data_IF_023848235036
#
_entry.id   IF_023848235036
#
_cell.length_a   1.000
_cell.length_b   1.000
_cell.length_c   1.000
_cell.angle_alpha   90.00
_cell.angle_beta   90.00
_cell.angle_gamma   90.00
#
_symmetry.space_group_name_H-M   'P 1'
#
loop_
_entity.id
_entity.type
_entity.pdbx_description
1 polymer ?
#
# COMPACT_ATOMS: atom_id res chain seq x y z
N UNK A 1 -13.69 16.08 -7.62
CA UNK A 1 -12.63 15.59 -7.69
C UNK A 1 -12.06 15.40 -6.58
N UNK A 2 -11.68 13.92 -6.17
CA UNK A 2 -10.88 13.86 -5.41
C UNK A 2 -9.41 14.57 -5.18
N UNK A 3 -8.05 14.95 -4.51
CA UNK A 3 -7.28 15.73 -4.53
C UNK A 3 -6.04 14.31 -4.14
N UNK A 4 -6.66 13.29 -3.90
CA UNK A 4 -5.75 12.13 -3.13
C UNK A 4 -6.40 10.94 -2.83
N UNK A 5 -6.25 9.79 -3.06
CA UNK A 5 -7.32 8.68 -2.50
C UNK A 5 -6.10 7.60 -1.66
N UNK A 6 -7.65 7.09 -1.07
CA UNK A 6 -6.60 5.73 -0.15
C UNK A 6 -7.01 4.66 -0.25
N UNK A 7 -6.56 3.52 -0.89
CA UNK A 7 -6.88 2.36 -1.08
C UNK A 7 -6.09 1.34 -0.24
N UNK A 8 -7.21 0.25 0.10
CA UNK A 8 -6.44 -1.15 0.63
C UNK A 8 -6.71 -2.03 -0.60
N UNK A 9 -6.66 -1.88 -1.57
CA UNK A 9 -7.31 -2.83 -2.74
C UNK A 9 -5.97 -2.87 -3.75
N UNK A 10 -5.33 -3.73 -4.12
CA UNK A 10 -3.91 -3.43 -5.05
C UNK A 10 -4.30 -3.20 -6.24
N UNK A 11 -6.29 -3.72 -6.71
CA UNK A 11 -6.77 -3.06 -8.04
C UNK A 11 -7.13 -2.38 -8.30
N UNK A 12 -7.75 -1.21 -7.04
CA UNK A 12 -8.00 -0.16 -7.26
C UNK A 12 -7.11 0.75 -7.10
N UNK A 13 -5.61 0.46 -6.93
CA UNK A 13 -4.57 1.08 -6.95
C UNK A 13 -4.12 1.37 -8.66
N UNK A 14 -4.15 0.30 -9.21
CA UNK A 14 -4.02 0.36 -11.01
C UNK A 14 -5.08 1.09 -11.45
N UNK A 15 -6.46 1.33 -11.35
CA UNK A 15 -6.91 2.24 -12.06
C UNK A 15 -7.50 3.62 -11.30
N UNK A 16 -6.64 4.21 -10.23
CA UNK A 16 -6.48 5.09 -9.56
C UNK A 16 -4.90 5.84 -9.99
N UNK A 17 -4.31 5.38 -10.33
CA UNK A 17 -2.58 5.61 -11.49
C UNK A 17 -3.13 5.77 -12.73
N UNK A 18 -4.28 5.23 -13.84
CA UNK A 18 -4.08 5.09 -14.84
C UNK A 18 -5.36 6.24 -15.09
N UNK A 19 -5.92 6.46 -13.94
CA UNK A 19 -6.80 8.20 -13.56
C UNK A 19 -5.68 9.10 -13.37
N UNK A 20 -4.29 9.05 -13.14
CA UNK A 20 -3.56 9.91 -13.11
C UNK A 20 -3.75 10.54 -11.11
N UNK A 21 -4.08 10.09 -10.32
CA UNK A 21 -5.02 10.65 -8.85
C UNK A 21 -3.50 9.88 -8.25
N UNK A 22 -2.96 10.82 -7.55
CA UNK A 22 -1.81 10.11 -6.26
C UNK A 22 -2.76 9.67 -5.33
N UNK A 23 -2.22 8.35 -5.20
CA UNK A 23 -2.68 6.92 -3.88
C UNK A 23 -2.21 6.81 -3.43
N UNK A 24 -2.18 6.18 -1.97
CA UNK A 24 -1.61 5.92 -1.06
C UNK A 24 -2.38 4.30 -0.81
N UNK A 25 -1.69 3.28 -0.45
CA UNK A 25 -1.86 2.02 -0.12
C UNK A 25 -1.70 1.61 1.39
N UNK A 26 -3.32 1.35 2.38
CA UNK A 26 -2.98 1.56 3.13
C UNK A 26 -3.90 0.17 3.87
N UNK A 27 -2.87 -0.81 4.22
CA UNK A 27 -3.22 -2.18 5.07
C UNK A 27 -2.94 -2.53 6.09
N UNK A 28 -4.07 -2.79 7.04
CA UNK A 28 -3.69 -2.48 8.69
C UNK A 28 -4.39 -4.04 8.76
N UNK A 29 -3.38 -5.32 8.52
CA UNK A 29 -3.66 -6.67 9.38
C UNK A 29 -3.63 -7.07 10.75
N UNK A 30 -4.23 -7.99 11.02
CA UNK A 30 -4.18 -8.74 12.46
C UNK A 30 -2.16 -9.12 13.09
N UNK A 31 -1.93 -8.74 14.33
CA UNK A 31 -0.53 -9.00 14.75
C UNK A 31 0.07 -10.19 14.11
N UNK A 32 -0.47 -11.43 14.15
CA UNK A 32 -0.62 -12.77 13.91
C UNK A 32 -0.21 -13.02 12.28
N UNK A 33 -1.62 -12.26 11.66
CA UNK A 33 -1.40 -12.42 10.03
C UNK A 33 -0.07 -11.47 9.34
N UNK A 34 0.21 -10.55 9.92
CA UNK A 34 1.62 -10.04 9.58
C UNK A 34 2.91 -10.88 10.45
N UNK A 35 2.85 -11.53 11.79
CA UNK A 35 3.80 -12.50 11.89
C UNK A 35 4.18 -13.52 10.93
N UNK A 36 3.11 -13.86 10.41
CA UNK A 36 3.15 -15.19 9.22
C UNK A 36 3.48 -14.85 8.04
N UNK A 37 2.96 -13.59 7.53
CA UNK A 37 3.31 -13.09 6.51
C UNK A 37 5.04 -12.52 6.49
N UNK A 38 5.51 -11.95 7.61
CA UNK A 38 7.23 -11.97 7.27
C UNK A 38 7.94 -12.62 7.60
N UNK A 39 7.16 -14.17 8.06
CA UNK A 39 7.85 -15.50 8.38
C UNK A 39 8.33 -16.22 6.74
N UNK A 40 6.82 -16.07 5.99
CA UNK A 40 6.66 -16.65 4.49
C UNK A 40 6.95 -16.63 3.46
N UNK A 41 7.12 -14.82 3.42
CA UNK A 41 6.70 -13.77 2.19
C UNK A 41 8.14 -12.93 2.15
N UNK A 42 9.12 -13.30 1.02
CA UNK A 42 10.05 -12.34 0.62
C UNK A 42 9.76 -11.69 -0.45
N UNK A 43 8.09 -10.87 -0.65
CA UNK A 43 7.25 -9.90 -0.90
C UNK A 43 7.66 -8.79 -0.20
N UNK A 44 8.58 -7.90 -1.05
CA UNK A 44 8.30 -6.20 -0.39
C UNK A 44 7.58 -5.63 -0.83
N UNK A 45 6.37 -6.02 -1.53
CA UNK A 45 5.75 -5.39 -2.60
C UNK A 45 4.15 -5.99 -2.12
N UNK A 46 3.02 -5.17 -1.43
CA UNK A 46 1.89 -5.87 -2.04
C UNK A 46 1.02 -5.68 -2.88
N UNK A 47 1.01 -4.06 -3.35
CA UNK A 47 -0.06 -3.60 -4.49
C UNK A 47 0.78 -4.21 -5.78
N UNK A 48 -0.07 -4.44 -6.86
CA UNK A 48 0.26 -4.96 -8.18
C UNK A 48 1.36 -4.11 -8.91
N UNK A 49 1.04 -2.74 -9.06
CA UNK A 49 2.24 -2.05 -9.54
C UNK A 49 3.32 -1.90 -9.00
N UNK A 50 3.39 -1.94 -7.74
CA UNK A 50 4.44 -2.22 -7.09
C UNK A 50 5.94 -3.38 -7.37
N UNK A 51 4.81 -4.73 -7.13
CA UNK A 51 5.79 -5.73 -7.51
C UNK A 51 5.77 -5.97 -9.17
N UNK A 52 5.36 -5.94 -10.00
CA UNK A 52 5.50 -5.32 -11.29
C UNK A 52 6.71 -4.75 -11.89
N UNK A 53 7.15 -3.65 -11.40
CA UNK A 53 8.29 -2.75 -11.31
C UNK A 53 9.21 -3.22 -10.25
N UNK A 54 9.07 -4.22 -9.53
CA UNK A 54 9.51 -4.04 -8.30
C UNK A 54 10.70 -3.18 -7.56
N UNK A 55 9.48 -2.41 -7.22
CA UNK A 55 10.14 -0.89 -6.50
C UNK A 55 9.03 -0.28 -6.26
N UNK A 56 8.72 0.84 -5.09
CA UNK A 56 8.18 1.05 -4.52
C UNK A 56 7.85 2.93 -4.87
N UNK A 57 6.65 2.48 -6.21
CA UNK A 57 6.35 3.79 -6.73
C UNK A 57 5.34 4.41 -6.20
N UNK A 58 4.67 3.50 -5.28
CA UNK A 58 3.13 3.93 -4.86
C UNK A 58 3.55 3.74 -3.14
N UNK A 59 3.58 4.81 -2.75
CA UNK A 59 3.65 5.15 -0.87
C UNK A 59 2.38 3.79 -0.46
N UNK A 60 3.20 2.26 0.17
CA UNK A 60 2.51 1.26 0.98
C UNK A 60 2.67 1.39 2.27
N UNK A 61 1.56 2.20 3.37
CA UNK A 61 1.84 1.70 5.04
C UNK A 61 0.85 0.72 4.87
N UNK A 62 2.17 -0.06 5.39
CA UNK A 62 1.32 -1.84 5.47
C UNK A 62 1.19 -2.20 7.17
N UNK A 63 0.50 -2.83 7.61
CA UNK A 63 0.80 -3.45 8.90
C UNK A 63 1.01 -2.73 9.84
N UNK A 64 2.13 -2.84 10.74
CA UNK A 64 2.65 -2.17 11.66
C UNK A 64 3.02 -0.88 11.23
N UNK A 65 2.94 -0.43 9.73
CA UNK A 65 3.52 0.74 9.17
C UNK A 65 1.93 1.92 9.02
N UNK A 66 1.14 1.24 9.02
CA UNK A 66 -0.37 1.93 9.06
C UNK A 66 -0.36 2.59 10.36
N UNK A 67 -0.08 3.80 10.57
CA UNK A 67 0.07 4.23 11.70
C UNK A 67 -0.62 5.88 11.02
N UNK A 68 -1.25 6.22 12.11
CA UNK A 68 -2.08 7.72 11.52
C UNK A 68 -0.65 8.81 11.06
N UNK A 69 0.28 8.54 11.74
CA UNK A 69 1.26 9.77 11.67
C UNK A 69 2.38 9.57 10.51
N UNK A 70 2.33 7.89 9.88
CA UNK A 70 2.92 7.99 8.59
C UNK A 70 1.95 8.02 7.77
N UNK A 71 0.59 7.69 7.59
CA UNK A 71 -0.25 8.10 6.74
C UNK A 71 -0.27 9.54 6.39
N UNK A 72 -0.25 10.45 7.01
CA UNK A 72 0.11 12.33 7.54
C UNK A 72 1.09 12.55 7.12
N UNK A 73 1.99 11.75 6.09
CA UNK A 73 3.26 12.16 5.85
C UNK A 73 3.35 11.69 4.58
N UNK A 74 2.63 10.77 4.33
CA UNK A 74 2.69 10.74 2.47
C UNK A 74 1.03 10.98 1.98
N UNK A 75 0.31 11.80 2.52
CA UNK A 75 -0.43 12.49 1.91
C UNK A 75 -0.37 14.04 1.72
#
# INVERSE_FOLDING_TARGET
>A
ASSAALCTSGTAVLELQLARLPCIVAYRAHLLTEWIIRLKTKMHFISLPNILMDSQIIPEALFSSCNPMELSMLL
#
